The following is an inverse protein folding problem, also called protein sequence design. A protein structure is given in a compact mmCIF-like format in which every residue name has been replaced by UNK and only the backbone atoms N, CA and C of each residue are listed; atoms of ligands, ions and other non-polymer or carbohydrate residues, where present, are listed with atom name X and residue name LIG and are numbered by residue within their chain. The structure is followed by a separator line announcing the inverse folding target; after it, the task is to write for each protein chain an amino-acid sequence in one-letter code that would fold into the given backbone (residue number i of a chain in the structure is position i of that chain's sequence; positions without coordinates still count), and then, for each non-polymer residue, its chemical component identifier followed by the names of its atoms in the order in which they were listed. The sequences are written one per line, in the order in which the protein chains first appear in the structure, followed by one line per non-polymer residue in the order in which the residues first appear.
data_IF_967843219349
#
_entry.id   IF_967843219349
#
_cell.length_a   1.000
_cell.length_b   1.000
_cell.length_c   1.000
_cell.angle_alpha   90.00
_cell.angle_beta   90.00
_cell.angle_gamma   90.00
#
_symmetry.space_group_name_H-M   'P 1'
#
loop_
_entity.id
_entity.type
_entity.pdbx_description
1 polymer ?
#
# COMPACT_ATOMS: atom_id res chain seq x y z
N UNK A 1 1.50 -33.93 7.10
CA UNK A 1 1.99 -32.74 6.18
C UNK A 1 1.19 -31.40 6.24
N UNK A 2 1.32 -30.48 7.08
CA UNK A 2 0.46 -29.86 8.22
C UNK A 2 0.01 -28.63 7.00
N UNK A 3 -0.75 -28.38 6.58
CA UNK A 3 -1.07 -26.92 5.79
C UNK A 3 -1.78 -26.23 6.36
N UNK A 4 -0.45 -25.26 6.84
CA UNK A 4 -0.74 -23.96 7.97
C UNK A 4 -2.04 -23.03 7.42
N UNK A 5 -3.00 -23.17 8.64
CA UNK A 5 -4.02 -22.56 8.32
C UNK A 5 -3.52 -21.13 9.24
N UNK A 6 -3.75 -20.29 8.60
CA UNK A 6 -3.08 -19.11 8.91
C UNK A 6 -4.86 -18.32 9.77
N UNK A 7 -5.09 -18.37 10.61
CA UNK A 7 -6.70 -18.03 10.66
C UNK A 7 -6.42 -16.70 11.32
N UNK A 8 -7.08 -15.92 9.93
CA UNK A 8 -7.60 -14.69 9.15
C UNK A 8 -8.63 -14.70 10.31
N UNK A 9 -8.70 -13.97 11.24
CA UNK A 9 -10.27 -13.54 11.95
C UNK A 9 -10.28 -12.39 11.02
N UNK A 10 -11.80 -12.61 9.97
CA UNK A 10 -11.90 -11.37 9.18
C UNK A 10 -12.86 -10.84 10.31
N UNK A 11 -12.67 -10.13 11.08
CA UNK A 11 -13.86 -9.01 11.37
C UNK A 11 -14.75 -8.26 10.57
N UNK A 12 -15.60 -9.36 9.82
CA UNK A 12 -16.06 -8.68 8.98
C UNK A 12 -17.83 -8.32 8.95
N UNK A 13 -17.70 -6.90 9.49
CA UNK A 13 -19.25 -6.05 9.80
C UNK A 13 -18.95 -5.43 8.10
N UNK A 14 -18.22 -5.18 7.29
CA UNK A 14 -17.73 -4.16 6.19
C UNK A 14 -18.34 -5.18 4.79
N UNK A 15 -19.27 -4.58 4.42
CA UNK A 15 -20.03 -5.37 3.07
C UNK A 15 -19.60 -5.51 2.00
N UNK A 16 -18.43 -4.66 1.63
CA UNK A 16 -17.73 -4.39 0.36
C UNK A 16 -15.74 -4.14 0.20
N UNK A 17 -15.45 -5.16 0.35
CA UNK A 17 -13.78 -5.71 0.03
C UNK A 17 -13.59 -5.02 -1.47
N UNK A 18 -13.28 -4.04 -1.87
CA UNK A 18 -12.50 -3.76 -3.41
C UNK A 18 -10.75 -3.78 -3.38
N UNK A 19 -10.86 -4.42 -4.69
CA UNK A 19 -9.09 -4.93 -5.15
C UNK A 19 -9.09 -4.06 -6.21
N UNK A 20 -8.01 -3.01 -5.76
CA UNK A 20 -7.26 -2.79 -7.17
C UNK A 20 -5.78 -3.36 -7.44
N UNK A 21 -5.67 -3.38 -8.56
CA UNK A 21 -4.47 -4.13 -9.36
C UNK A 21 -4.15 -3.14 -10.36
N UNK A 22 -2.58 -2.96 -10.50
CA UNK A 22 -2.29 -2.67 -11.41
C UNK A 22 -1.05 -2.66 -11.58
N UNK A 23 -0.41 -2.74 -12.74
CA UNK A 23 1.43 -2.95 -12.67
C UNK A 23 1.74 -1.67 -13.32
N UNK A 24 3.34 -1.33 -12.29
CA UNK A 24 3.53 0.19 -12.47
C UNK A 24 4.87 -0.25 -13.46
N UNK A 25 5.15 0.50 -14.62
CA UNK A 25 6.70 0.52 -14.77
C UNK A 25 7.32 2.01 -14.39
N UNK A 26 8.52 1.31 -13.54
CA UNK A 26 9.56 2.11 -12.66
C UNK A 26 10.19 2.48 -13.43
N UNK A 27 10.91 3.60 -14.36
CA UNK A 27 11.92 3.76 -14.72
C UNK A 27 13.36 3.32 -13.80
N UNK A 28 14.66 3.08 -14.51
CA UNK A 28 15.90 2.39 -14.26
C UNK A 28 16.12 3.39 -13.26
N UNK A 29 16.53 3.41 -11.76
CA UNK A 29 17.40 3.98 -10.76
C UNK A 29 16.12 5.16 -10.44
N UNK A 30 14.56 4.67 -10.58
CA UNK A 30 13.27 5.67 -9.70
C UNK A 30 13.94 5.05 -7.97
N UNK A 31 13.26 6.31 -6.96
CA UNK A 31 13.86 6.19 -5.73
C UNK A 31 15.31 5.71 -5.13
N UNK A 32 16.40 5.37 -6.07
CA UNK A 32 17.79 5.52 -5.66
C UNK A 32 18.39 6.38 -4.36
N UNK A 33 18.49 5.99 -3.14
CA UNK A 33 18.80 6.97 -2.20
C UNK A 33 18.28 7.53 -1.85
N UNK A 34 16.53 7.34 -2.02
CA UNK A 34 15.47 8.17 -1.43
C UNK A 34 14.53 7.04 -0.79
N UNK A 35 13.78 7.38 0.34
CA UNK A 35 12.79 7.18 0.81
C UNK A 35 11.56 6.46 -0.40
N UNK A 36 11.36 5.92 -0.62
CA UNK A 36 9.57 5.95 -0.86
C UNK A 36 8.46 5.52 -0.04
N UNK A 37 7.55 6.34 0.17
CA UNK A 37 6.54 5.92 0.50
C UNK A 37 5.15 6.08 -0.59
N UNK A 38 3.84 4.74 -0.49
CA UNK A 38 3.21 4.33 -1.00
C UNK A 38 2.58 5.03 -0.38
N UNK A 39 1.36 6.12 -1.16
CA UNK A 39 0.04 6.65 -0.91
C UNK A 39 -0.81 5.88 -1.67
N UNK A 40 -1.81 5.47 -1.00
CA UNK A 40 -2.84 4.70 -1.50
C UNK A 40 -4.49 5.73 -1.79
N UNK A 41 -3.89 7.08 -1.50
CA UNK A 41 -5.07 8.26 -1.16
C UNK A 41 -5.87 8.19 -0.30
N UNK A 42 -7.03 8.48 -0.65
CA UNK A 42 -8.31 8.31 0.05
C UNK A 42 -8.74 6.71 0.33
N UNK A 43 -8.43 6.32 1.96
CA UNK A 43 -8.77 5.30 2.30
C UNK A 43 -10.35 5.25 3.06
N UNK A 44 -11.26 4.48 2.96
CA UNK A 44 -12.37 4.48 3.98
C UNK A 44 -12.47 4.04 5.31
N UNK A 45 -11.80 2.98 5.15
CA UNK A 45 -11.77 2.14 6.53
C UNK A 45 -10.11 1.74 6.62
N UNK A 46 -9.93 1.03 5.89
CA UNK A 46 -8.48 0.42 5.72
C UNK A 46 -8.29 -0.12 4.54
N UNK A 47 -6.94 0.03 4.17
CA UNK A 47 -6.57 -0.79 3.12
C UNK A 47 -4.88 -1.82 3.39
N UNK A 48 -5.16 -2.96 2.44
CA UNK A 48 -3.69 -3.92 2.30
C UNK A 48 -3.12 -3.98 1.14
N UNK A 49 -1.98 -3.38 1.47
CA UNK A 49 -0.97 -3.36 0.20
C UNK A 49 -0.49 -4.48 0.61
N UNK A 50 -0.18 -4.83 -1.01
CA UNK A 50 0.86 -6.36 -1.46
C UNK A 50 1.70 -5.46 -2.64
N UNK A 51 2.84 -5.55 -3.02
CA UNK A 51 3.84 -5.82 -3.94
C UNK A 51 4.34 -6.50 -4.22
N UNK A 52 4.51 -7.12 -5.69
CA UNK A 52 5.31 -7.75 -6.45
C UNK A 52 4.79 -9.12 -5.71
N UNK A 53 3.66 -9.72 -5.13
CA UNK A 53 3.02 -10.62 -4.16
C UNK A 53 3.75 -10.42 -3.11
N UNK A 54 4.19 -9.48 -1.77
CA UNK A 54 4.67 -9.53 -0.78
C UNK A 54 3.66 -8.43 -0.45
N UNK A 55 3.30 -9.11 0.73
CA UNK A 55 2.60 -8.14 1.77
C UNK A 55 3.61 -7.12 2.22
N UNK A 56 3.52 -5.97 2.57
CA UNK A 56 4.07 -4.93 2.53
C UNK A 56 3.49 -4.36 4.09
N UNK A 57 1.96 -4.36 4.12
CA UNK A 57 1.47 -3.75 5.09
C UNK A 57 0.04 -3.78 5.17
N UNK A 58 -0.53 -3.06 6.02
CA UNK A 58 -2.26 -2.71 6.61
C UNK A 58 -2.57 -1.56 7.17
N UNK A 59 -2.95 -0.16 6.26
CA UNK A 59 -2.89 0.99 7.02
C UNK A 59 -4.79 1.10 7.49
N UNK A 60 -4.73 1.29 8.51
CA UNK A 60 -5.81 1.70 9.30
C UNK A 60 -5.95 2.81 10.08
N UNK A 61 -5.00 3.60 10.32
CA UNK A 61 -5.45 4.71 10.62
C UNK A 61 -4.09 5.96 9.81
N UNK A 62 -4.38 7.23 9.88
CA UNK A 62 -3.45 8.36 9.23
C UNK A 62 -2.75 8.72 10.07
N UNK A 63 -1.36 8.49 9.11
CA UNK A 63 -1.22 9.29 8.04
C UNK A 63 -1.49 7.77 6.86
N UNK A 64 -2.11 7.48 6.17
CA UNK A 64 -2.24 6.66 5.21
C UNK A 64 -1.19 6.00 4.42
N UNK A 65 0.13 5.90 4.87
CA UNK A 65 1.57 6.20 3.89
C UNK A 65 2.06 4.66 4.33
N UNK A 66 2.79 3.95 3.08
CA UNK A 66 3.47 2.67 3.97
C UNK A 66 4.98 2.96 3.29
N UNK A 67 6.15 2.34 3.90
CA UNK A 67 7.03 2.63 3.31
C UNK A 67 7.02 1.28 2.77
N UNK A 68 7.77 1.96 1.30
CA UNK A 68 7.84 0.50 0.23
C UNK A 68 9.33 0.81 -0.28
N UNK A 69 10.34 1.30 -0.14
CA UNK A 69 11.73 1.34 -0.35
C UNK A 69 12.42 0.27 -0.83
N UNK A 70 12.38 -0.71 0.23
CA UNK A 70 13.20 -1.83 -0.26
C UNK A 70 12.62 -3.21 -0.70
N UNK A 71 11.47 -3.01 -0.93
CA UNK A 71 10.41 -3.97 -1.60
C UNK A 71 10.34 -3.45 -3.30
N UNK A 72 10.80 -2.57 -3.54
CA UNK A 72 11.01 -1.82 -5.33
C UNK A 72 11.84 -2.44 -5.66
N UNK A 73 11.80 -2.99 -6.92
CA UNK A 73 12.81 -3.45 -8.10
C UNK A 73 12.76 -2.42 -9.40
N UNK A 74 13.95 -2.56 -9.80
CA UNK A 74 14.02 -1.91 -11.04
C UNK A 74 13.26 -2.32 -12.35
N UNK A 75 12.41 -1.38 -12.67
CA UNK A 75 11.06 -1.98 -13.93
C UNK A 75 10.13 -2.26 -13.85
N UNK A 76 9.59 -3.46 -13.81
CA UNK A 76 7.72 -3.57 -13.75
C UNK A 76 8.04 -3.94 -12.24
N UNK A 77 6.82 -3.09 -11.72
CA UNK A 77 6.12 -3.26 -10.16
C UNK A 77 4.64 -3.72 -10.10
N UNK A 78 4.18 -4.16 -9.60
CA UNK A 78 2.36 -4.74 -9.43
C UNK A 78 2.25 -4.90 -7.82
N UNK A 79 1.80 -3.32 -7.67
CA UNK A 79 0.84 -2.89 -6.68
C UNK A 79 -0.70 -3.89 -6.56
N UNK A 80 -1.19 -4.38 -5.39
CA UNK A 80 -2.05 -4.70 -5.41
C UNK A 80 -2.75 -4.35 -4.17
N UNK A 81 -3.66 -3.03 -3.77
CA UNK A 81 -4.11 -2.38 -2.55
C UNK A 81 -5.72 -2.77 -2.77
N UNK A 82 -5.99 -3.79 -1.46
CA UNK A 82 -7.31 -4.05 -0.61
C UNK A 82 -8.27 -3.52 -0.26
N UNK A 83 -8.81 -2.84 -0.71
CA UNK A 83 -9.92 -1.51 0.88
C UNK A 83 -10.90 -1.93 1.16
N UNK A 84 -11.20 -1.60 2.58
CA UNK A 84 -12.18 -1.97 3.66
C UNK A 84 -12.75 -0.78 3.04
N UNK A 85 -14.37 -0.97 3.19
CA UNK A 85 -15.11 -0.24 2.85
C UNK A 85 -16.47 -0.24 3.70
N UNK A 86 -17.35 0.99 4.28
CA UNK A 86 -18.83 0.45 5.09
C UNK A 86 -19.75 1.22 3.74
N UNK A 87 -19.32 1.55 2.59
CA UNK A 87 -20.23 1.81 1.62
C UNK A 87 -20.73 0.50 0.98
N UNK A 88 -22.04 0.57 0.03
CA UNK A 88 -22.85 -0.48 -0.56
C UNK A 88 -22.29 -0.43 -2.02
N UNK A 89 -21.71 0.49 -2.43
CA UNK A 89 -20.33 0.56 -3.60
C UNK A 89 -19.24 0.31 -3.93
N UNK A 90 -18.77 -0.04 -4.74
CA UNK A 90 -17.27 -0.20 -5.05
C UNK A 90 -16.54 0.88 -4.16
N UNK A 91 -15.47 0.53 -3.38
CA UNK A 91 -14.79 0.81 -2.84
C UNK A 91 -13.95 2.17 -3.61
N UNK A 92 -13.79 3.49 -3.54
CA UNK A 92 -13.41 4.44 -4.19
C UNK A 92 -11.97 5.13 -3.84
N UNK A 93 -10.71 4.54 -4.28
CA UNK A 93 -9.76 4.87 -4.16
C UNK A 93 -8.93 6.12 -4.41
N UNK A 94 -8.62 7.03 -3.69
CA UNK A 94 -7.87 8.17 -4.11
C UNK A 94 -6.89 8.74 -4.91
N UNK A 95 -6.52 7.85 -5.82
CA UNK A 95 -5.53 7.49 -7.17
C UNK A 95 -4.40 7.48 -6.08
N UNK A 96 -3.75 6.27 -6.53
CA UNK A 96 -3.06 5.38 -5.70
C UNK A 96 -1.47 6.25 -6.38
N UNK A 97 -0.47 6.35 -5.48
CA UNK A 97 0.63 7.05 -6.04
C UNK A 97 2.07 7.01 -5.19
N UNK A 98 3.06 6.66 -5.38
CA UNK A 98 4.25 6.71 -4.90
C UNK A 98 5.14 8.37 -4.27
N UNK A 99 5.57 8.43 -3.24
CA UNK A 99 5.90 9.49 -3.01
C UNK A 99 7.42 9.58 -2.18
N UNK A 100 8.25 10.46 -2.66
CA UNK A 100 9.70 10.84 -1.65
C UNK A 100 9.32 11.89 -1.06
N UNK A 101 9.41 11.56 0.48
CA UNK A 101 8.81 12.99 1.19
C UNK A 101 10.55 13.77 1.23
N UNK A 102 10.56 15.02 1.03
CA UNK A 102 11.48 15.89 1.54
C UNK A 102 12.34 15.48 2.56
N UNK A 103 13.51 15.10 2.21
CA UNK A 103 14.67 15.18 3.54
C UNK A 103 15.10 16.72 4.28
N UNK A 104 14.20 16.76 5.48
CA UNK A 104 14.55 18.56 6.23
C UNK A 104 15.20 18.13 6.75
N UNK A 105 16.17 18.76 6.87
CA UNK A 105 17.69 18.35 7.82
C UNK A 105 17.02 19.25 8.91
N UNK A 106 16.95 18.92 10.00
CA UNK A 106 16.91 19.46 11.39
C UNK A 106 18.35 20.00 11.64
N UNK A 107 18.27 21.56 11.49
CA UNK A 107 19.29 22.27 12.36
C UNK A 107 19.66 22.17 13.70
N UNK A 108 20.12 21.11 14.24
CA UNK A 108 20.12 20.96 15.38
C UNK A 108 21.38 21.96 15.93
N UNK A 109 21.25 23.05 17.02
CA UNK A 109 22.02 24.14 17.39
C UNK A 109 23.07 23.52 18.16
#
# INVERSE_FOLDING_TARGET
MKKSLALFLTLAYLTAGGLWAKPIDLTAGFGRGQRVLLDPGRVEVMAQVTLNGKLCGMLWMPPYTLDVTDDLMSGSNTFEVKVTSTSTGKPALGGVQLRTPARLEINTF
#
